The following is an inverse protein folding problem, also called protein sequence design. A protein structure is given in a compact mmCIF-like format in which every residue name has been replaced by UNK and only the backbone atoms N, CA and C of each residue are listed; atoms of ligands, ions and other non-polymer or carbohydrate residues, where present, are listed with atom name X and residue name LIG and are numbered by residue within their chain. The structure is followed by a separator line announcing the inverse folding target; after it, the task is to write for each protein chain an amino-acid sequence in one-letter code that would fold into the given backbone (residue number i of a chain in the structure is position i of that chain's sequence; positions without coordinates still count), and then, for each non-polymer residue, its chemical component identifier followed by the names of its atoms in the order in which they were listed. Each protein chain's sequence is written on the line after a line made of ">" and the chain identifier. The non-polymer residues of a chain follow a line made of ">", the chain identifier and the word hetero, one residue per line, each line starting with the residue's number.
data_IF_116111029523
#
_entry.id   IF_116111029523
#
_cell.length_a   1.000
_cell.length_b   1.000
_cell.length_c   1.000
_cell.angle_alpha   90.00
_cell.angle_beta   90.00
_cell.angle_gamma   90.00
#
_symmetry.space_group_name_H-M   'P 1'
#
loop_
_entity.id
_entity.type
_entity.pdbx_description
1 polymer ?
#
# COMPACT_ATOMS: atom_id res chain seq x y z
N UNK A 1 -2.07 9.73 -25.84
CA UNK A 1 -3.43 8.93 -24.36
C UNK A 1 -1.73 8.14 -24.28
N UNK A 2 -1.42 6.97 -23.40
CA UNK A 2 -1.13 5.63 -23.54
C UNK A 2 -2.23 4.47 -22.58
N UNK A 3 -3.18 3.99 -23.77
CA UNK A 3 -3.30 2.82 -22.88
C UNK A 3 -2.53 1.80 -22.23
N UNK A 4 -2.45 1.79 -21.21
CA UNK A 4 -2.02 0.99 -20.46
C UNK A 4 -3.26 -0.51 -20.46
N UNK A 5 -2.84 -1.69 -20.93
CA UNK A 5 -3.53 -2.86 -21.29
C UNK A 5 -3.89 -3.55 -19.88
N UNK A 6 -4.19 -4.05 -19.03
CA UNK A 6 -4.53 -4.67 -17.85
C UNK A 6 -4.63 -6.44 -18.55
N UNK A 7 -3.39 -6.85 -17.99
CA UNK A 7 -3.44 -8.43 -18.29
C UNK A 7 -4.79 -9.21 -17.90
N UNK A 8 -5.27 -10.02 -18.62
CA UNK A 8 -5.97 -10.75 -18.66
C UNK A 8 -5.76 -11.94 -17.25
N UNK A 9 -6.46 -12.24 -16.04
CA UNK A 9 -5.83 -13.29 -15.25
C UNK A 9 -5.59 -12.19 -13.87
N UNK A 10 -5.19 -10.85 -14.28
CA UNK A 10 -4.60 -10.19 -12.83
C UNK A 10 -5.60 -10.04 -12.11
N UNK A 11 -5.87 -11.07 -10.88
CA UNK A 11 -6.78 -10.55 -9.85
C UNK A 11 -6.48 -8.66 -9.54
N UNK A 12 -7.58 -8.38 -9.73
CA UNK A 12 -7.37 -6.69 -10.27
C UNK A 12 -7.55 -6.21 -8.54
N UNK A 13 -6.07 -6.63 -8.28
CA UNK A 13 -5.53 -5.80 -6.87
C UNK A 13 -5.75 -4.51 -7.23
N UNK A 14 -7.16 -3.89 -6.04
CA UNK A 14 -7.83 -2.16 -6.49
C UNK A 14 -7.17 -1.78 -5.82
N UNK A 15 -6.07 -0.82 -6.01
CA UNK A 15 -5.64 0.04 -5.26
C UNK A 15 -6.07 1.49 -4.87
N UNK A 16 -6.27 1.60 -3.65
CA UNK A 16 -6.18 2.17 -2.92
C UNK A 16 -5.66 4.03 -2.98
N UNK A 17 -4.43 3.71 -2.18
CA UNK A 17 -3.63 4.70 -2.18
C UNK A 17 -2.06 4.59 -2.79
N UNK A 18 -1.48 5.27 -3.32
CA UNK A 18 0.12 5.53 -3.70
C UNK A 18 0.59 6.53 -3.18
N UNK A 19 1.69 6.15 -3.02
CA UNK A 19 2.69 7.42 -2.32
C UNK A 19 4.28 6.95 -3.16
N UNK A 20 4.73 7.81 -3.57
CA UNK A 20 6.31 7.85 -3.98
C UNK A 20 7.21 8.43 -3.32
N UNK A 21 8.15 7.71 -2.84
CA UNK A 21 8.86 8.32 -1.92
C UNK A 21 10.24 7.69 -2.26
N UNK A 22 11.43 8.84 -2.65
CA UNK A 22 12.55 8.77 -2.89
C UNK A 22 12.07 7.56 -4.58
N UNK A 23 13.18 6.63 -4.63
CA UNK A 23 12.78 5.66 -5.64
C UNK A 23 12.15 4.24 -5.16
N UNK A 24 10.46 4.24 -4.36
CA UNK A 24 10.19 3.29 -3.93
C UNK A 24 8.52 3.63 -4.48
N UNK A 25 8.07 3.06 -4.50
CA UNK A 25 6.77 3.63 -4.94
C UNK A 25 5.85 2.66 -4.15
N UNK A 26 5.48 3.06 -2.88
CA UNK A 26 4.03 2.33 -2.09
C UNK A 26 2.72 2.33 -2.65
N UNK A 27 2.12 1.25 -2.71
CA UNK A 27 1.13 0.60 -2.60
C UNK A 27 0.28 0.54 -1.74
N UNK A 28 -1.21 0.48 -1.53
CA UNK A 28 -1.96 0.04 -0.48
C UNK A 28 -3.22 -0.80 -1.45
N UNK A 29 -3.87 -1.83 -0.88
CA UNK A 29 -4.59 -2.16 -2.17
C UNK A 29 -6.17 -2.63 -1.16
N UNK A 30 -7.13 -2.59 -1.85
CA UNK A 30 -8.76 -3.00 -1.00
C UNK A 30 -8.68 -4.05 -0.91
N UNK A 31 -9.06 -4.25 1.05
CA UNK A 31 -8.95 -5.29 1.48
C UNK A 31 -8.09 -6.30 1.23
N UNK A 32 -6.96 -5.41 1.77
CA UNK A 32 -5.38 -6.12 1.11
C UNK A 32 -5.01 -5.54 2.96
N UNK A 33 -4.58 -6.11 3.85
CA UNK A 33 -3.99 -5.66 5.02
C UNK A 33 -2.59 -5.31 4.91
N UNK A 34 -2.11 -4.83 4.00
CA UNK A 34 -0.60 -4.96 3.53
C UNK A 34 -0.39 -3.49 2.84
N UNK A 35 0.70 -3.22 2.57
CA UNK A 35 1.28 -1.70 1.75
C UNK A 35 2.69 -3.04 0.95
N UNK A 36 2.88 -2.78 -0.20
CA UNK A 36 3.62 -3.27 -1.23
C UNK A 36 4.69 -2.06 -1.35
N UNK A 37 5.64 -2.11 -1.29
CA UNK A 37 6.92 -1.20 -1.57
C UNK A 37 7.10 -2.08 -3.68
N UNK A 38 7.17 -0.87 -4.21
CA UNK A 38 7.63 -1.49 -5.58
C UNK A 38 8.91 -0.60 -5.75
N UNK A 39 9.67 -1.25 -6.53
CA UNK A 39 10.90 -0.29 -7.27
C UNK A 39 10.53 0.12 -8.53
N UNK A 40 11.69 1.05 -9.29
CA UNK A 40 11.24 1.97 -10.33
C UNK A 40 11.14 0.72 -11.56
N UNK A 41 10.91 -0.32 -11.95
CA UNK A 41 10.79 -1.37 -12.86
C UNK A 41 8.94 -1.82 -12.29
N UNK A 42 7.97 -1.40 -11.56
CA UNK A 42 7.66 -2.00 -10.85
C UNK A 42 7.26 -3.08 -10.48
N UNK A 43 8.44 -4.19 -9.93
CA UNK A 43 8.57 -4.86 -9.28
C UNK A 43 8.13 -4.74 -7.78
N UNK A 44 7.63 -5.68 -7.31
CA UNK A 44 7.13 -5.82 -5.43
C UNK A 44 9.12 -5.85 -5.07
N UNK A 45 9.34 -5.37 -4.13
CA UNK A 45 10.22 -5.38 -3.65
C UNK A 45 10.23 -5.48 -2.15
N UNK A 46 9.43 -5.15 -1.87
CA UNK A 46 9.19 -5.69 -0.02
C UNK A 46 7.44 -5.14 0.28
N UNK A 47 7.12 -6.10 1.26
CA UNK A 47 5.60 -5.92 1.59
C UNK A 47 5.50 -5.76 3.33
N UNK A 48 5.06 -4.78 3.49
CA UNK A 48 4.61 -4.34 4.89
C UNK A 48 3.11 -4.77 5.36
N UNK A 49 3.02 -5.83 6.29
CA UNK A 49 1.70 -6.48 6.49
C UNK A 49 1.62 -5.63 8.01
N UNK A 50 0.34 -5.52 7.71
CA UNK A 50 -0.29 -4.49 9.18
C UNK A 50 -1.41 -5.30 9.61
N UNK A 51 -0.61 -6.54 9.88
CA UNK A 51 -1.47 -7.74 11.08
C UNK A 51 -1.61 -7.87 12.14
N UNK A 52 -0.57 -6.62 12.82
CA UNK A 52 -0.14 -6.84 14.31
C UNK A 52 0.11 -5.27 15.00
N UNK A 53 -0.23 -4.88 16.48
CA UNK A 53 -1.12 -5.62 17.10
C UNK A 53 -2.91 -6.17 16.25
N UNK A 54 -3.13 -5.09 15.82
CA UNK A 54 -4.25 -5.98 15.26
C UNK A 54 -4.46 -5.39 13.35
N UNK A 55 -5.08 -6.32 13.16
CA UNK A 55 -5.57 -6.08 11.35
C UNK A 55 -6.07 -4.75 10.98
N UNK A 56 -5.33 -4.43 10.00
CA UNK A 56 -5.50 -2.87 9.75
C UNK A 56 -5.85 -2.86 8.25
N UNK A 57 -6.76 -2.81 7.57
CA UNK A 57 -6.72 -2.67 6.04
C UNK A 57 -7.51 -1.24 5.38
N UNK A 58 -5.98 -0.82 4.96
CA UNK A 58 -5.28 0.47 4.65
C UNK A 58 -6.05 1.02 3.84
N UNK A 59 -6.56 2.21 3.75
CA UNK A 59 -8.43 2.91 3.09
C UNK A 59 -7.19 4.16 3.12
N UNK A 60 -6.53 4.63 3.69
CA UNK A 60 -5.06 5.81 3.22
C UNK A 60 -3.69 5.29 4.05
N UNK A 61 -2.45 6.01 3.53
CA UNK A 61 -1.65 5.97 4.38
C UNK A 61 -1.07 7.20 3.95
N UNK A 62 0.11 7.69 4.63
CA UNK A 62 1.48 8.52 4.55
C UNK A 62 2.81 8.30 4.51
N UNK A 63 3.65 7.92 4.27
CA UNK A 63 5.15 7.48 4.37
C UNK A 63 5.81 8.80 4.68
N UNK A 64 6.33 8.60 5.86
CA UNK A 64 7.02 9.78 6.49
C UNK A 64 8.76 9.26 6.54
N UNK A 65 9.75 9.47 7.22
CA UNK A 65 10.95 9.28 7.15
C UNK A 65 11.26 8.40 7.90
N UNK A 66 10.62 7.88 8.97
CA UNK A 66 11.12 6.86 10.29
C UNK A 66 9.56 6.28 10.09
N UNK A 67 8.07 6.94 9.80
CA UNK A 67 7.31 6.08 10.40
C UNK A 67 6.38 5.59 8.89
N UNK A 68 5.41 4.94 8.92
CA UNK A 68 4.45 4.89 8.17
C UNK A 68 2.88 5.18 9.17
N UNK A 69 2.36 5.97 8.94
CA UNK A 69 0.74 6.35 9.41
C UNK A 69 -0.22 5.80 8.30
N UNK A 70 -0.95 4.70 8.96
CA UNK A 70 -1.93 4.22 8.53
C UNK A 70 -3.47 4.36 9.07
N UNK A 71 -4.48 5.12 7.76
CA UNK A 71 -5.89 4.80 8.41
C UNK A 71 -6.29 3.83 7.79
N UNK A 72 -7.38 3.08 8.67
CA UNK A 72 -8.49 2.09 7.95
C UNK A 72 -9.98 3.12 8.33
N UNK A 73 -10.25 3.53 7.48
CA UNK A 73 -11.57 4.37 7.48
C UNK A 73 -12.69 3.36 8.16
N UNK A 74 -12.93 2.32 7.22
CA UNK A 74 -14.51 1.26 8.12
C UNK A 74 -14.27 0.99 9.05
N UNK A 75 -12.73 0.51 9.76
CA UNK A 75 -13.18 0.17 11.34
C UNK A 75 -12.57 1.24 12.44
N UNK A 76 -12.30 2.52 11.97
CA UNK A 76 -11.94 3.63 12.72
C UNK A 76 -10.57 3.53 13.41
N UNK A 77 -9.77 2.77 12.57
CA UNK A 77 -8.52 2.64 13.09
C UNK A 77 -7.54 3.89 12.62
N UNK A 78 -6.27 4.48 13.51
CA UNK A 78 -5.44 5.09 12.53
C UNK A 78 -4.19 4.41 13.51
N UNK A 79 -3.02 3.81 12.69
CA UNK A 79 -2.23 3.21 13.36
C UNK A 79 -1.15 3.57 12.65
N UNK A 80 0.44 3.08 13.18
CA UNK A 80 1.99 3.78 13.18
C UNK A 80 2.47 2.37 13.44
N UNK A 81 3.24 2.70 12.41
CA UNK A 81 4.31 1.41 11.72
C UNK A 81 5.60 1.83 11.49
N UNK A 82 6.84 1.40 12.32
CA UNK A 82 8.25 1.53 12.23
C UNK A 82 8.41 1.35 10.62
N UNK A 83 9.67 1.93 10.09
CA UNK A 83 9.89 1.07 8.89
C UNK A 83 11.22 0.81 8.66
#
# INVERSE_FOLDING_TARGET
>A
MRRFALADGADTLAPVRLQLVRDSLFVSYSGLPAIDVCDESGGRSRRINLTRPDTVFPTSFVVLDSEIVVADHVHGILAMYNR
#
